data_IF_253418763328
#
_entry.id   IF_253418763328
#
_cell.length_a   1.000
_cell.length_b   1.000
_cell.length_c   1.000
_cell.angle_alpha   90.00
_cell.angle_beta   90.00
_cell.angle_gamma   90.00
#
_symmetry.space_group_name_H-M   'P 1'
#
loop_
_entity.id
_entity.type
_entity.pdbx_description
1 polymer ?
#
# COMPACT_ATOMS: atom_id res chain seq x y z
N UNK A 1 -9.65 16.43 27.67
CA UNK A 1 -9.03 17.06 26.55
C UNK A 1 -10.75 16.11 25.45
N UNK A 2 -11.39 17.05 24.88
CA UNK A 2 -12.63 16.34 24.07
C UNK A 2 -12.30 15.14 23.42
N UNK A 3 -13.12 13.69 23.86
CA UNK A 3 -12.26 12.89 22.81
C UNK A 3 -12.74 13.51 21.07
N UNK A 4 -12.47 12.81 20.33
CA UNK A 4 -12.71 13.11 18.62
C UNK A 4 -13.67 11.96 18.47
N UNK A 5 -14.42 12.85 17.81
CA UNK A 5 -16.24 12.40 17.57
C UNK A 5 -15.50 10.75 16.77
N UNK A 6 -15.02 10.92 15.88
CA UNK A 6 -14.55 9.86 14.50
C UNK A 6 -14.52 8.16 15.80
N UNK A 7 -13.32 8.29 16.82
CA UNK A 7 -13.40 7.58 17.83
C UNK A 7 -14.43 7.07 18.95
N UNK A 8 -14.87 8.05 19.04
CA UNK A 8 -16.21 7.73 19.66
C UNK A 8 -17.11 6.81 19.02
N UNK A 9 -17.41 7.04 17.35
CA UNK A 9 -18.01 6.39 17.28
C UNK A 9 -17.48 5.02 16.67
N UNK A 10 -16.40 4.91 16.44
CA UNK A 10 -15.40 3.66 15.81
C UNK A 10 -15.63 2.51 17.06
N UNK A 11 -15.38 3.67 18.04
CA UNK A 11 -15.17 2.61 19.29
C UNK A 11 -16.44 1.93 19.49
N UNK A 12 -17.79 2.45 19.32
CA UNK A 12 -18.84 2.21 19.74
C UNK A 12 -19.83 1.18 19.56
N UNK A 13 -18.92 1.21 17.60
CA UNK A 13 -19.51 0.34 16.71
C UNK A 13 -19.07 -1.10 17.13
N UNK A 14 -17.65 -0.86 17.16
CA UNK A 14 -16.93 -2.33 17.76
C UNK A 14 -17.73 -3.06 18.65
N UNK A 15 -17.69 -1.91 20.00
CA UNK A 15 -18.32 -2.60 21.19
C UNK A 15 -19.77 -2.99 20.88
N UNK A 16 -20.44 -2.40 20.38
CA UNK A 16 -21.76 -3.07 19.92
C UNK A 16 -21.98 -4.56 19.69
N UNK A 17 -20.48 -4.99 18.73
CA UNK A 17 -21.08 -6.11 18.33
C UNK A 17 -19.96 -7.31 18.37
N UNK A 18 -18.58 -6.65 19.15
CA UNK A 18 -17.57 -7.45 19.75
C UNK A 18 -18.13 -8.39 21.13
N UNK A 19 -17.60 -9.75 20.62
CA UNK A 19 -17.76 -10.67 22.19
C UNK A 19 -16.19 -11.51 22.33
N UNK A 20 -15.84 -11.11 23.45
CA UNK A 20 -14.82 -12.09 23.98
C UNK A 20 -14.47 -13.78 23.03
N UNK A 21 -13.30 -13.12 22.34
CA UNK A 21 -12.65 -14.23 21.57
C UNK A 21 -13.23 -14.23 20.37
N UNK A 22 -13.65 -13.42 19.91
CA UNK A 22 -14.13 -13.14 18.28
C UNK A 22 -12.65 -12.27 17.53
N UNK A 23 -12.36 -13.09 16.40
CA UNK A 23 -11.29 -12.54 15.66
C UNK A 23 -11.77 -11.78 14.22
N UNK A 24 -13.13 -11.66 14.70
CA UNK A 24 -13.96 -10.42 13.21
C UNK A 24 -15.05 -10.06 14.08
N UNK A 25 -15.62 -8.46 13.49
CA UNK A 25 -17.12 -8.10 14.35
C UNK A 25 -16.98 -7.66 12.49
N UNK A 26 -18.00 -7.59 11.85
CA UNK A 26 -18.92 -7.08 11.28
C UNK A 26 -19.89 -5.46 11.31
N UNK A 27 -19.94 -4.70 10.15
CA UNK A 27 -20.98 -3.60 10.82
C UNK A 27 -21.05 -3.10 8.91
N UNK A 28 -22.36 -2.46 9.45
CA UNK A 28 -22.70 -1.62 8.09
C UNK A 28 -22.42 0.46 8.34
N UNK A 29 -22.38 0.47 7.09
CA UNK A 29 -22.08 1.92 6.92
C UNK A 29 -23.06 2.85 7.64
N UNK A 30 -24.36 2.77 7.21
CA UNK A 30 -25.78 2.90 7.88
C UNK A 30 -25.68 2.77 9.84
N UNK A 31 -24.79 1.97 10.13
CA UNK A 31 -24.39 1.84 11.89
C UNK A 31 -24.27 3.85 12.18
N UNK A 32 -22.84 3.59 11.65
CA UNK A 32 -22.52 5.57 11.54
C UNK A 32 -23.54 6.41 12.12
N UNK A 33 -24.85 6.42 11.38
CA UNK A 33 -25.28 7.90 11.75
C UNK A 33 -26.40 7.00 12.95
N UNK A 34 -26.91 6.18 12.94
CA UNK A 34 -27.86 5.51 14.20
C UNK A 34 -26.76 5.83 15.33
N UNK A 35 -25.75 5.16 15.03
CA UNK A 35 -24.85 5.62 16.80
C UNK A 35 -24.74 6.77 17.18
N UNK A 36 -24.29 7.66 15.98
CA UNK A 36 -24.03 9.44 16.27
C UNK A 36 -25.08 9.71 17.02
N UNK A 37 -26.44 9.25 16.52
CA UNK A 37 -27.86 9.67 17.04
C UNK A 37 -27.77 9.48 18.41
N UNK A 38 -27.49 8.08 18.58
CA UNK A 38 -27.71 7.92 19.99
C UNK A 38 -26.58 7.96 21.10
N UNK A 39 -25.76 8.44 20.53
CA UNK A 39 -24.29 9.36 21.31
C UNK A 39 -24.69 10.92 21.36
N UNK A 40 -25.56 11.33 21.16
CA UNK A 40 -26.23 13.09 20.62
C UNK A 40 -24.80 13.96 19.77
N UNK A 41 -24.10 13.00 19.10
CA UNK A 41 -23.30 13.29 19.00
C UNK A 41 -23.20 13.86 16.92
N UNK A 42 -22.71 15.28 16.78
CA UNK A 42 -22.95 15.45 15.15
C UNK A 42 -22.62 14.81 14.30
N UNK A 43 -23.73 14.26 13.41
CA UNK A 43 -22.60 13.08 12.02
C UNK A 43 -21.73 14.18 11.48
N UNK A 44 -20.96 13.24 11.33
CA UNK A 44 -20.02 13.89 10.23
C UNK A 44 -20.17 13.72 8.59
N UNK A 45 -19.71 15.17 7.90
CA UNK A 45 -20.26 15.07 6.80
C UNK A 45 -19.54 14.32 5.97
N UNK A 46 -18.63 13.55 5.91
CA UNK A 46 -18.53 12.42 5.75
C UNK A 46 -18.10 11.02 5.87
N UNK A 47 -19.01 10.56 5.86
CA UNK A 47 -19.23 8.41 6.91
C UNK A 47 -18.02 7.89 6.38
N UNK A 48 -17.62 8.09 5.25
CA UNK A 48 -16.32 7.41 4.45
C UNK A 48 -15.02 8.05 4.76
N UNK A 49 -14.93 8.90 5.53
CA UNK A 49 -13.64 9.69 6.02
C UNK A 49 -13.38 8.93 7.22
N UNK A 50 -14.40 8.61 8.08
CA UNK A 50 -14.51 7.70 9.30
C UNK A 50 -13.59 6.66 9.20
N UNK A 51 -14.20 5.96 8.22
CA UNK A 51 -12.96 4.57 7.92
C UNK A 51 -12.24 4.79 7.40
N UNK A 52 -12.05 5.17 6.42
CA UNK A 52 -10.42 6.01 5.80
C UNK A 52 -9.81 6.05 6.72
N UNK A 53 -10.03 7.29 7.93
CA UNK A 53 -8.80 7.52 8.35
C UNK A 53 -8.42 6.21 9.64
N UNK A 54 -9.23 5.87 9.99
CA UNK A 54 -8.71 4.32 11.03
C UNK A 54 -8.29 3.23 10.26
N UNK A 55 -8.64 3.05 8.21
CA UNK A 55 -7.69 1.79 7.64
C UNK A 55 -6.41 2.46 7.70
N UNK A 56 -6.18 3.80 7.20
CA UNK A 56 -5.06 3.88 6.82
C UNK A 56 -3.49 5.09 7.51
N UNK A 57 -4.82 5.94 8.24
CA UNK A 57 -4.08 7.18 8.78
C UNK A 57 -3.33 7.53 10.06
N UNK A 58 -4.74 6.69 10.78
CA UNK A 58 -4.88 6.95 12.41
C UNK A 58 -5.27 5.36 13.07
N UNK A 59 -4.38 5.16 14.43
CA UNK A 59 -4.67 4.11 14.59
C UNK A 59 -5.70 3.98 15.67
N UNK A 60 -6.16 2.86 15.35
CA UNK A 60 -7.66 2.24 16.34
C UNK A 60 -7.32 2.69 18.04
N UNK A 61 -8.56 3.18 18.43
CA UNK A 61 -8.69 3.92 20.01
C UNK A 61 -8.49 2.32 20.74
N UNK A 62 -7.71 2.85 22.25
CA UNK A 62 -7.01 2.05 22.97
C UNK A 62 -8.13 0.86 23.20
N UNK A 63 -9.46 1.11 23.38
CA UNK A 63 -10.73 0.64 23.41
C UNK A 63 -10.86 -1.24 22.58
N UNK A 64 -10.48 -0.78 21.47
CA UNK A 64 -10.35 -1.75 20.55
C UNK A 64 -9.07 -2.59 20.67
N UNK A 65 -7.89 -1.23 20.09
CA UNK A 65 -6.49 -2.51 20.48
C UNK A 65 -6.79 -2.92 21.68
N UNK A 66 -6.48 -2.99 22.83
CA UNK A 66 -6.27 -3.75 24.24
C UNK A 66 -7.19 -4.82 24.25
N UNK A 67 -7.95 -5.54 22.93
CA UNK A 67 -8.60 -6.61 23.00
C UNK A 67 -8.08 -7.72 21.96
N UNK A 68 -7.20 -7.01 21.15
CA UNK A 68 -6.22 -7.63 20.85
C UNK A 68 -5.20 -8.91 21.12
N UNK A 69 -5.13 -10.24 21.56
CA UNK A 69 -3.80 -10.94 21.33
C UNK A 69 -2.35 -10.16 21.37
N UNK A 70 -1.28 -10.97 22.17
CA UNK A 70 -0.05 -10.39 21.94
C UNK A 70 0.16 -11.01 20.65
N UNK A 71 0.80 -10.09 19.87
CA UNK A 71 1.21 -10.11 18.20
C UNK A 71 0.03 -9.82 17.47
N UNK A 72 -0.91 -9.78 18.07
CA UNK A 72 -2.31 -9.69 16.75
C UNK A 72 -2.50 -7.74 16.90
N UNK A 73 -3.24 -7.57 16.01
CA UNK A 73 -3.39 -5.92 15.59
C UNK A 73 -5.29 -6.45 14.92
N UNK A 74 -6.08 -5.38 15.26
CA UNK A 74 -7.17 -5.12 14.31
C UNK A 74 -7.12 -4.23 13.33
N UNK A 75 -7.44 -4.39 12.16
CA UNK A 75 -7.33 -4.10 10.88
C UNK A 75 -8.92 -3.50 10.66
N UNK A 76 -9.45 -2.85 9.58
CA UNK A 76 -11.05 -2.79 9.37
C UNK A 76 -10.58 -3.34 7.74
N UNK A 77 -11.55 -3.67 6.91
CA UNK A 77 -11.28 -4.63 5.83
C UNK A 77 -12.75 -4.05 5.42
N UNK A 78 -12.87 -3.97 4.01
CA UNK A 78 -14.08 -4.00 3.20
C UNK A 78 -14.91 -5.28 3.13
N UNK A 79 -16.08 -6.18 3.22
CA UNK A 79 -16.41 -7.30 2.86
C UNK A 79 -18.01 -7.09 1.87
N UNK A 80 -17.87 -5.97 1.14
CA UNK A 80 -18.82 -5.58 0.36
C UNK A 80 -19.24 -4.36 0.36
N UNK A 81 -20.38 -4.04 -0.46
CA UNK A 81 -20.98 -2.67 -0.46
C UNK A 81 -21.16 -1.90 0.64
N UNK A 82 -20.96 -1.17 0.88
CA UNK A 82 -20.68 -0.36 2.37
C UNK A 82 -21.09 -1.52 4.11
N UNK A 83 -20.19 -2.49 3.70
CA UNK A 83 -19.86 -3.56 4.88
C UNK A 83 -18.37 -3.41 5.14
N UNK A 84 -18.41 -3.55 6.44
CA UNK A 84 -17.20 -3.30 6.48
C UNK A 84 -16.62 -4.45 7.77
N UNK A 85 -15.18 -5.04 8.41
CA UNK A 85 -15.47 -5.71 9.07
C UNK A 85 -13.66 -5.21 10.04
N UNK A 86 -14.01 -5.61 11.18
CA UNK A 86 -12.66 -5.64 12.26
C UNK A 86 -12.44 -7.34 11.84
N UNK A 87 -11.03 -7.35 11.69
CA UNK A 87 -10.15 -8.62 11.74
C UNK A 87 -9.08 -8.28 12.28
N UNK A 88 -8.74 -9.32 12.76
CA UNK A 88 -7.88 -9.64 13.94
C UNK A 88 -6.76 -10.16 13.38
N UNK A 89 -5.27 -9.63 12.72
CA UNK A 89 -4.62 -10.01 11.87
C UNK A 89 -2.49 -10.11 12.62
N UNK A 90 -2.34 -10.55 12.37
CA UNK A 90 -0.89 -11.15 12.99
C UNK A 90 -0.13 -9.27 12.46
N UNK A 91 0.48 -9.30 13.63
CA UNK A 91 0.86 -7.46 13.56
C UNK A 91 2.27 -7.54 13.48
N UNK A 92 2.04 -6.82 12.01
CA UNK A 92 3.43 -6.68 11.40
C UNK A 92 3.34 -5.02 10.54
N UNK A 93 4.76 -4.68 10.05
CA UNK A 93 4.52 -3.55 9.60
C UNK A 93 5.52 -3.50 8.28
N UNK A 94 4.53 -3.10 7.04
CA UNK A 94 5.46 -3.03 6.19
C UNK A 94 6.39 -1.68 6.22
N UNK A 95 7.59 -1.92 6.15
CA UNK A 95 8.52 -0.59 6.35
C UNK A 95 9.85 -0.98 5.88
N UNK A 96 10.59 0.00 5.48
CA UNK A 96 12.13 -0.26 4.60
C UNK A 96 12.82 -1.00 5.34
N UNK A 97 13.58 -1.72 5.24
CA UNK A 97 14.55 -2.77 6.17
C UNK A 97 15.69 -1.84 5.95
N UNK A 98 16.24 -1.08 7.52
CA UNK A 98 17.39 -0.22 7.34
C UNK A 98 18.84 -0.80 6.48
N UNK A 99 18.75 -2.05 6.69
CA UNK A 99 20.00 -2.82 6.69
C UNK A 99 20.22 -3.13 5.09
N UNK A 100 19.77 -3.26 3.99
CA UNK A 100 19.76 -3.23 2.59
C UNK A 100 20.76 -2.09 2.31
N UNK A 101 21.37 -2.34 0.91
CA UNK A 101 22.24 -1.86 0.08
C UNK A 101 21.33 -0.95 -0.53
N UNK A 102 21.63 0.07 -0.76
CA UNK A 102 21.13 1.21 -2.02
C UNK A 102 22.07 1.09 -3.29
N UNK A 103 21.07 1.04 -3.97
CA UNK A 103 21.25 0.77 -5.52
C UNK A 103 21.24 2.23 -6.37
N UNK A 104 22.01 2.95 -6.47
CA UNK A 104 22.64 3.77 -7.34
C UNK A 104 21.90 4.18 -8.88
N UNK A 105 20.92 4.76 -9.12
CA UNK A 105 20.03 5.24 -10.34
C UNK A 105 20.58 6.45 -10.98
N UNK A 106 20.87 6.72 -12.29
CA UNK A 106 21.04 8.14 -12.41
C UNK A 106 19.50 8.43 -12.38
N UNK A 107 19.34 9.81 -11.92
CA UNK A 107 18.44 10.57 -12.00
C UNK A 107 17.57 11.06 -13.16
N UNK A 108 16.90 10.37 -13.95
CA UNK A 108 16.10 10.76 -15.21
C UNK A 108 14.95 11.47 -15.00
N UNK A 109 14.30 12.25 -13.77
CA UNK A 109 13.09 12.74 -13.99
C UNK A 109 13.55 13.98 -13.87
N UNK A 110 12.66 14.70 -15.12
CA UNK A 110 12.93 15.77 -15.65
C UNK A 110 12.63 17.39 -14.93
N UNK A 111 13.36 17.92 -15.04
CA UNK A 111 13.69 19.02 -14.33
C UNK A 111 12.20 20.04 -13.98
N UNK A 112 11.00 19.55 -15.32
CA UNK A 112 9.86 21.01 -14.81
C UNK A 112 9.48 19.49 -13.99
N UNK A 113 9.07 18.63 -13.98
CA UNK A 113 8.27 17.88 -12.89
C UNK A 113 8.91 18.27 -11.79
N UNK A 114 10.28 18.27 -11.46
CA UNK A 114 10.78 18.44 -9.73
C UNK A 114 10.32 19.79 -9.36
N UNK A 115 10.08 20.97 -10.59
CA UNK A 115 9.81 22.44 -10.31
C UNK A 115 8.39 22.62 -9.55
N UNK A 116 7.41 21.45 -10.28
CA UNK A 116 5.91 21.61 -9.79
C UNK A 116 5.33 20.26 -9.54
N UNK A 117 6.32 19.46 -8.87
CA UNK A 117 5.34 18.55 -8.15
C UNK A 117 4.76 19.32 -6.76
N UNK A 118 3.31 18.88 -6.60
CA UNK A 118 2.32 19.38 -5.63
C UNK A 118 2.43 18.89 -4.36
N UNK A 119 3.06 17.62 -4.25
CA UNK A 119 3.01 16.47 -2.90
C UNK A 119 3.94 15.12 -3.62
N UNK A 120 4.16 14.58 -2.32
CA UNK A 120 5.09 13.42 -2.00
C UNK A 120 4.89 12.17 -3.21
N UNK A 121 3.31 11.91 -3.48
CA UNK A 121 2.80 10.94 -3.70
C UNK A 121 3.04 11.10 -5.36
N UNK A 122 2.89 12.25 -5.74
CA UNK A 122 3.15 12.53 -7.33
C UNK A 122 4.29 12.31 -7.83
N UNK A 123 5.07 13.01 -6.79
CA UNK A 123 6.60 12.75 -7.12
C UNK A 123 7.23 11.45 -6.66
N UNK A 124 6.82 10.97 -6.26
CA UNK A 124 6.85 9.70 -5.66
C UNK A 124 6.66 8.77 -7.34
N UNK A 125 5.42 8.91 -7.87
CA UNK A 125 4.92 7.75 -8.87
C UNK A 125 5.52 9.19 -10.14
N UNK A 126 5.69 10.11 -10.72
CA UNK A 126 6.80 10.34 -11.26
C UNK A 126 7.92 10.15 -11.21
N UNK A 127 9.06 10.01 -10.11
CA UNK A 127 10.03 9.03 -10.10
C UNK A 127 9.54 7.81 -10.71
N UNK A 128 8.88 7.12 -10.17
CA UNK A 128 8.81 5.46 -10.46
C UNK A 128 9.29 5.67 -12.16
N UNK A 129 8.10 6.71 -12.89
CA UNK A 129 7.90 6.40 -14.32
C UNK A 129 9.00 7.15 -14.98
N UNK A 130 9.57 8.25 -14.55
CA UNK A 130 10.83 8.60 -15.56
C UNK A 130 11.92 7.67 -15.34
N UNK A 131 12.32 7.18 -14.14
CA UNK A 131 13.59 6.52 -13.79
C UNK A 131 13.15 5.02 -14.25
N UNK A 132 12.11 4.72 -14.53
CA UNK A 132 11.86 2.81 -14.86
C UNK A 132 12.19 2.48 -14.02
N UNK A 133 11.81 2.78 -12.35
CA UNK A 133 12.58 2.11 -11.65
C UNK A 133 10.77 0.57 -11.29
N UNK A 134 10.05 0.38 -12.04
CA UNK A 134 9.22 -0.91 -12.21
C UNK A 134 9.71 -1.81 -12.78
N UNK A 135 10.68 -1.21 -14.37
CA UNK A 135 10.78 -2.18 -15.25
C UNK A 135 12.31 -2.56 -14.30
N UNK A 136 13.23 -2.00 -13.69
CA UNK A 136 14.60 -2.02 -13.04
C UNK A 136 14.06 -3.22 -11.94
N UNK A 137 12.69 -2.75 -11.31
CA UNK A 137 13.08 -4.06 -9.69
C UNK A 137 12.27 -5.25 -10.58
N UNK A 138 11.43 -5.34 -11.75
CA UNK A 138 10.34 -6.31 -11.45
C UNK A 138 11.52 -7.14 -12.88
N UNK A 139 12.62 -6.56 -13.73
CA UNK A 139 13.16 -7.30 -15.02
C UNK A 139 12.15 -7.22 -16.24
N UNK A 140 10.93 -6.78 -15.67
CA UNK A 140 9.55 -6.53 -16.90
C UNK A 140 9.90 -5.25 -17.88
N UNK A 141 9.43 -5.48 -19.31
CA UNK A 141 9.23 -3.94 -19.85
C UNK A 141 7.98 -3.63 -19.80
N UNK A 142 7.85 -2.51 -18.61
CA UNK A 142 6.17 -2.05 -17.76
C UNK A 142 6.23 -0.36 -18.66
N UNK A 143 4.68 -0.45 -19.26
CA UNK A 143 4.03 0.57 -19.36
C UNK A 143 3.35 1.24 -18.39
N UNK A 144 3.14 2.21 -17.75
CA UNK A 144 1.82 3.09 -17.50
C UNK A 144 0.63 3.14 -17.92
N UNK A 145 -0.39 2.28 -17.40
CA UNK A 145 -1.77 2.21 -17.87
C UNK A 145 -2.65 3.22 -17.26
N UNK A 146 -2.63 3.56 -15.83
CA UNK A 146 -3.71 4.19 -15.23
C UNK A 146 -2.92 4.91 -13.82
N UNK A 147 -3.15 6.02 -13.58
CA UNK A 147 -3.00 6.53 -12.34
C UNK A 147 -4.67 6.74 -11.39
N UNK A 148 -3.99 7.09 -10.67
CA UNK A 148 -5.61 7.16 -9.63
C UNK A 148 -6.69 6.26 -10.18
N UNK A 149 -6.09 4.91 -10.51
CA UNK A 149 -7.77 4.35 -10.76
C UNK A 149 -8.71 3.97 -9.63
N UNK A 150 -9.80 4.52 -9.78
CA UNK A 150 -11.14 4.13 -8.70
C UNK A 150 -11.82 3.21 -9.83
N UNK A 151 -11.95 2.11 -8.58
CA UNK A 151 -12.89 1.40 -9.60
C UNK A 151 -13.68 0.45 -7.95
N UNK A 152 -14.69 -0.46 -8.79
CA UNK A 152 -15.58 -1.21 -8.06
C UNK A 152 -15.32 -2.73 -8.30
N UNK A 153 -14.61 -3.75 -7.24
CA UNK A 153 -14.44 -5.01 -6.87
C UNK A 153 -15.85 -6.13 -6.38
N UNK A 154 -16.48 -6.70 -6.75
CA UNK A 154 -17.62 -7.50 -6.36
C UNK A 154 -17.33 -7.51 -4.92
N UNK A 155 -16.61 -7.99 -4.50
CA UNK A 155 -16.24 -8.57 -2.88
C UNK A 155 -16.11 -7.64 -2.20
N UNK A 156 -15.10 -6.30 -2.28
CA UNK A 156 -14.82 -5.12 -1.99
C UNK A 156 -15.55 -4.22 -2.10
N UNK A 157 -16.25 -3.67 -2.32
CA UNK A 157 -16.67 -2.65 -3.12
C UNK A 157 -16.40 -1.48 -3.96
N UNK A 158 -15.71 -0.13 -3.48
CA UNK A 158 -15.55 0.89 -4.27
C UNK A 158 -13.81 0.33 -3.68
N UNK A 159 -12.65 0.96 -4.62
CA UNK A 159 -11.19 0.68 -4.16
C UNK A 159 -10.48 1.64 -5.05
N UNK A 160 -9.37 1.63 -4.81
CA UNK A 160 -8.49 3.09 -5.40
C UNK A 160 -7.21 1.97 -5.52
N UNK A 161 -6.69 2.67 -7.00
CA UNK A 161 -5.15 2.03 -7.00
C UNK A 161 -4.38 3.18 -7.23
N UNK A 162 -3.38 3.20 -6.51
CA UNK A 162 -2.53 4.87 -7.03
C UNK A 162 -1.76 4.92 -8.66
N UNK A 163 -1.47 3.43 -8.67
CA UNK A 163 -0.98 3.16 -10.26
C UNK A 163 -0.92 2.09 -11.00
N UNK A 164 -1.53 1.82 -11.90
CA UNK A 164 -1.22 0.33 -12.81
C UNK A 164 -0.47 0.14 -13.88
N UNK A 165 0.47 -0.55 -13.93
CA UNK A 165 1.18 -0.55 -15.04
C UNK A 165 0.75 -2.45 -15.61
N UNK A 166 1.50 -2.12 -17.01
CA UNK A 166 0.53 -3.28 -17.79
C UNK A 166 2.17 -3.55 -18.45
N UNK A 167 2.84 -4.74 -18.66
CA UNK A 167 4.15 -5.39 -18.76
C UNK A 167 4.32 -6.77 -20.03
N UNK A 168 5.38 -6.82 -20.51
CA UNK A 168 5.73 -7.75 -21.07
C UNK A 168 7.58 -8.29 -20.68
N UNK A 169 7.53 -9.93 -20.62
CA UNK A 169 8.94 -10.15 -20.40
C UNK A 169 9.52 -10.46 -21.54
N UNK A 170 10.90 -11.15 -21.48
CA UNK A 170 11.52 -11.72 -22.68
C UNK A 170 10.62 -12.96 -23.48
N UNK A 171 9.48 -13.89 -22.32
CA UNK A 171 9.41 -15.12 -23.00
C UNK A 171 7.59 -14.34 -23.34
N UNK A 172 7.26 -13.40 -23.24
CA UNK A 172 6.13 -12.70 -24.16
C UNK A 172 4.95 -12.60 -23.06
N UNK A 173 5.26 -12.94 -21.54
CA UNK A 173 4.00 -13.03 -20.55
C UNK A 173 4.00 -12.08 -20.35
N UNK A 174 2.41 -11.50 -20.65
CA UNK A 174 1.87 -10.48 -20.04
C UNK A 174 1.82 -10.33 -18.60
N UNK A 175 1.67 -9.16 -17.85
CA UNK A 175 1.92 -8.21 -16.38
C UNK A 175 1.07 -7.62 -16.29
N UNK A 176 0.28 -7.62 -14.84
CA UNK A 176 -0.83 -6.19 -14.61
C UNK A 176 0.20 -6.27 -13.27
N UNK A 177 0.99 -4.60 -13.40
CA UNK A 177 1.48 -4.51 -12.25
C UNK A 177 0.80 -3.08 -11.09
N UNK A 178 -0.13 -3.75 -9.92
CA UNK A 178 -0.72 -2.33 -9.55
C UNK A 178 0.18 -2.08 -8.17
N UNK A 179 0.23 -0.55 -8.26
CA UNK A 179 1.33 0.17 -7.12
C UNK A 179 0.73 0.80 -6.45
N UNK A 180 1.00 0.82 -5.16
CA UNK A 180 0.64 1.80 -4.12
C UNK A 180 1.79 2.23 -3.81
N UNK A 181 1.45 3.56 -3.57
CA UNK A 181 2.90 4.62 -3.67
C UNK A 181 2.59 5.13 -2.00
N UNK A 182 3.58 5.46 -1.26
CA UNK A 182 3.68 6.00 -0.29
C UNK A 182 4.55 7.49 0.39
N UNK A 183 4.36 8.72 0.08
CA UNK A 183 5.36 9.69 0.55
C UNK A 183 5.14 10.28 1.96
N UNK A 184 6.17 11.23 2.71
CA UNK A 184 5.89 11.44 3.73
C UNK A 184 5.83 10.71 4.92
N UNK A 185 5.00 10.47 6.34
CA UNK A 185 4.78 9.90 6.84
C UNK A 185 3.25 8.63 6.84
N UNK A 186 3.11 8.97 5.68
CA UNK A 186 2.22 7.92 5.17
C UNK A 186 2.60 6.19 5.43
N UNK A 187 1.69 5.66 5.96
CA UNK A 187 2.27 3.55 6.43
C UNK A 187 1.70 3.15 4.83
N UNK A 188 2.29 2.10 4.10
CA UNK A 188 1.68 1.25 3.48
C UNK A 188 0.95 0.02 4.16
N UNK A 189 -0.29 -0.04 3.89
CA UNK A 189 -1.57 -0.95 4.20
C UNK A 189 -1.52 -2.26 3.98
N UNK A 190 -1.28 -3.47 4.52
CA UNK A 190 -1.53 -4.72 3.60
C UNK A 190 -2.69 -4.96 3.24
N UNK A 191 -3.92 -4.05 3.43
CA UNK A 191 -5.56 -3.68 3.15
C UNK A 191 -5.39 -3.28 1.74
N UNK A 192 -4.40 -2.16 1.12
CA UNK A 192 -4.53 -1.67 -0.47
C UNK A 192 -3.83 -2.42 -1.36
N UNK A 193 -2.97 -3.74 -0.46
CA UNK A 193 -2.54 -4.41 -1.48
C UNK A 193 -3.03 -5.61 -1.76
N UNK A 194 -3.89 -6.35 -0.79
CA UNK A 194 -4.96 -6.87 -1.21
C UNK A 194 -6.45 -6.51 -2.02
N UNK A 195 -6.45 -5.63 -1.89
CA UNK A 195 -7.48 -4.44 -2.72
C UNK A 195 -6.61 -4.77 -3.95
N UNK A 196 -5.59 -4.31 -4.70
CA UNK A 196 -4.60 -3.74 -5.80
C UNK A 196 -4.68 -5.72 -6.35
N UNK A 197 -4.23 -6.96 -5.48
CA UNK A 197 -4.55 -8.25 -6.17
C UNK A 197 -6.14 -8.68 -6.19
N UNK A 198 -7.27 -7.89 -5.38
CA UNK A 198 -8.72 -8.31 -6.31
C UNK A 198 -8.76 -7.61 -7.42
N UNK A 199 -8.37 -6.22 -7.58
CA UNK A 199 -8.48 -5.47 -8.76
C UNK A 199 -8.14 -6.00 -9.64
N UNK A 200 -6.75 -6.90 -10.02
CA UNK A 200 -5.85 -7.81 -10.25
C UNK A 200 -6.87 -8.55 -10.93
N UNK A 201 -7.05 -9.64 -10.22
CA UNK A 201 -8.26 -10.88 -10.62
C UNK A 201 -9.59 -10.30 -10.99
N UNK A 202 -9.96 -8.92 -10.89
CA UNK A 202 -11.46 -9.30 -11.47
C UNK A 202 -11.46 -8.53 -12.83
N UNK A 203 -10.12 -7.58 -13.43
CA UNK A 203 -9.96 -6.97 -14.31
C UNK A 203 -9.09 -7.61 -15.56
N UNK A 204 -8.06 -8.07 -15.53
CA UNK A 204 -7.19 -8.39 -15.78
C UNK A 204 -6.72 -9.46 -15.54
N UNK A 205 -7.20 -10.84 -15.87
CA UNK A 205 -7.65 -12.23 -15.26
C UNK A 205 -6.75 -13.06 -15.93
N UNK A 206 -6.20 -12.67 -17.80
CA UNK A 206 -4.85 -13.61 -18.34
C UNK A 206 -3.97 -12.84 -18.25
N UNK A 207 -3.54 -11.62 -17.07
CA UNK A 207 -1.97 -11.39 -16.64
C UNK A 207 -1.63 -11.67 -15.53
N UNK A 208 -0.25 -12.09 -15.41
CA UNK A 208 0.19 -12.57 -13.94
C UNK A 208 0.50 -10.83 -13.43
N UNK A 209 -0.77 -11.05 -12.43
CA UNK A 209 -0.19 -9.83 -11.15
C UNK A 209 0.87 -9.86 -9.87
N UNK A 210 1.62 -8.97 -10.19
CA UNK A 210 2.51 -8.60 -9.42
C UNK A 210 2.95 -7.36 -8.22
N UNK A 211 2.50 -7.57 -7.58
CA UNK A 211 1.66 -5.93 -6.98
C UNK A 211 2.84 -5.38 -5.83
N UNK A 212 3.16 -4.69 -6.42
CA UNK A 212 4.13 -3.72 -5.78
C UNK A 212 3.62 -2.46 -4.44
N UNK A 213 4.20 -2.37 -3.71
CA UNK A 213 4.50 -0.96 -2.86
C UNK A 213 5.89 -0.10 -3.40
N UNK A 214 5.75 1.13 -3.39
CA UNK A 214 6.57 2.20 -3.34
C UNK A 214 6.73 3.43 -2.35
N UNK A 215 7.71 2.79 -1.45
CA UNK A 215 8.04 4.21 -0.27
C UNK A 215 8.74 4.70 -0.09
N UNK A 216 8.79 6.19 0.04
CA UNK A 216 9.79 7.33 0.04
C UNK A 216 10.84 6.72 1.75
N UNK A 217 11.97 6.33 1.54
CA UNK A 217 12.64 6.68 2.83
C UNK A 217 13.20 8.48 3.08
N UNK A 218 13.58 8.85 2.09
CA UNK A 218 13.83 10.39 1.64
C UNK A 218 13.83 10.03 0.33
N UNK A 219 13.59 11.81 -0.30
CA UNK A 219 13.00 12.54 -1.29
C UNK A 219 13.70 11.60 -2.65
N UNK A 220 15.03 11.11 -2.36
CA UNK A 220 16.06 10.24 -3.72
C UNK A 220 15.66 9.18 -3.39
N UNK A 221 15.21 8.58 -1.91
CA UNK A 221 15.77 7.33 -1.63
C UNK A 221 14.32 6.98 -1.66
N UNK A 222 13.97 5.76 -2.54
CA UNK A 222 12.87 4.87 -2.60
C UNK A 222 12.98 3.46 -2.52
N UNK A 223 12.34 3.01 -1.35
CA UNK A 223 12.01 1.70 -0.92
C UNK A 223 11.17 1.13 -2.30
N UNK A 224 11.22 -0.07 -3.17
CA UNK A 224 10.28 -0.95 -3.36
C UNK A 224 10.24 -2.19 -2.94
N UNK A 225 8.64 -3.18 -2.43
CA UNK A 225 8.64 -4.23 -2.27
C UNK A 225 7.85 -4.67 -3.50
N UNK A 226 7.66 -6.23 -3.56
CA UNK A 226 7.24 -6.85 -4.36
C UNK A 226 6.51 -7.78 -3.20
N UNK A 227 5.07 -7.79 -3.09
CA UNK A 227 4.13 -8.85 -2.35
C UNK A 227 3.55 -9.88 -3.16
N UNK A 228 3.52 -10.63 -2.42
CA UNK A 228 3.28 -12.26 -2.72
C UNK A 228 1.58 -12.60 -1.64
N UNK A 229 0.62 -13.58 -2.37
CA UNK A 229 -0.57 -14.07 -1.36
C UNK A 229 0.36 -15.81 -0.95
N UNK A 230 0.15 -15.30 0.26
CA UNK A 230 0.53 -16.98 1.27
C UNK A 230 -0.70 -16.96 2.03
N UNK A 231 -0.42 -18.46 2.41
CA UNK A 231 -1.71 -19.14 2.81
C UNK A 231 -2.02 -18.10 4.37
N UNK A 232 -0.91 -17.40 4.93
CA UNK A 232 -1.18 -17.02 6.58
C UNK A 232 -1.81 -15.05 6.03
N UNK A 233 -1.78 -14.70 4.56
CA UNK A 233 -2.27 -13.42 3.97
C UNK A 233 -0.95 -12.86 3.01
N UNK A 234 -0.93 -11.27 2.74
CA UNK A 234 -0.06 -11.02 2.07
C UNK A 234 1.53 -10.78 2.65
N UNK A 235 2.42 -10.92 1.96
CA UNK A 235 3.84 -11.32 2.46
C UNK A 235 4.71 -10.33 1.20
N UNK A 236 5.64 -9.65 2.04
CA UNK A 236 6.66 -9.22 0.94
C UNK A 236 7.91 -10.17 0.65
N UNK A 237 7.50 -10.78 -0.90
CA UNK A 237 8.41 -11.31 -1.64
C UNK A 237 9.97 -10.60 -1.99
N UNK A 238 9.96 -9.46 -2.48
CA UNK A 238 11.82 -9.00 -2.33
C UNK A 238 11.50 -7.35 -1.91
N UNK A 239 12.45 -7.10 -1.52
CA UNK A 239 12.50 -5.43 -0.85
C UNK A 239 13.97 -5.01 -1.87
N UNK A 240 14.35 -4.09 -2.45
CA UNK A 240 15.29 -2.79 -2.87
C UNK A 240 15.02 -1.30 -2.63
N UNK A 241 16.10 -1.14 -2.78
CA UNK A 241 16.43 -0.06 -1.96
C UNK A 241 16.70 0.90 -3.34
N UNK A 242 16.36 2.00 -4.28
CA UNK A 242 17.34 2.62 -5.31
C UNK A 242 17.23 4.49 -4.79
N UNK A 243 18.33 4.58 -5.05
CA UNK A 243 19.19 6.20 -4.86
C UNK A 243 19.04 7.19 -6.39
N UNK A 244 17.90 7.40 -6.18
CA UNK A 244 18.41 8.15 -7.21
C UNK A 244 18.92 9.92 -7.25
N UNK A 245 20.40 9.63 -8.12
CA UNK A 245 21.63 10.34 -8.11
C UNK A 245 21.81 11.35 -9.26
N UNK A 246 22.43 12.60 -9.16
CA UNK A 246 22.67 12.85 -10.45
C UNK A 246 24.60 11.61 -11.04
N UNK A 247 24.62 12.30 -12.49
CA UNK A 247 25.33 11.22 -13.19
C UNK A 247 26.71 11.17 -12.41
N UNK A 248 27.53 11.96 -11.96
CA UNK A 248 28.32 12.47 -11.82
C UNK A 248 28.49 11.54 -10.27
N UNK A 249 27.74 11.30 -9.66
CA UNK A 249 27.88 10.67 -8.39
C UNK A 249 28.05 8.81 -8.49
N UNK A 250 27.69 8.53 -9.71
CA UNK A 250 27.72 7.33 -9.94
C UNK A 250 29.35 7.05 -10.69
N UNK A 251 30.11 7.00 -9.57
CA UNK A 251 31.48 6.64 -10.03
C UNK A 251 32.47 5.32 -11.16
N UNK A 252 33.32 5.41 -11.66
CA UNK A 252 33.68 4.18 -12.46
C UNK A 252 34.04 3.03 -11.32
N UNK A 253 34.72 3.26 -10.10
CA UNK A 253 35.13 2.27 -9.43
C UNK A 253 33.47 1.68 -8.89
N UNK A 254 32.19 2.55 -8.49
CA UNK A 254 31.16 1.70 -8.16
C UNK A 254 30.73 0.79 -9.71
N UNK A 255 30.36 1.63 -10.76
CA UNK A 255 30.26 0.76 -11.83
C UNK A 255 31.07 -0.81 -11.90
N UNK A 256 32.28 -0.73 -11.68
CA UNK A 256 33.07 -1.84 -11.79
C UNK A 256 32.66 -3.05 -10.58
N UNK A 257 32.46 -2.44 -9.07
CA UNK A 257 31.47 -3.50 -8.46
C UNK A 257 30.38 -4.02 -8.82
N UNK A 258 29.45 -2.97 -9.60
CA UNK A 258 28.64 -4.05 -10.01
C UNK A 258 28.75 -5.21 -11.50
N UNK A 259 30.05 -4.90 -11.99
CA UNK A 259 30.12 -5.74 -13.11
C UNK A 259 30.71 -7.28 -12.35
N UNK A 260 30.55 -7.39 -11.17
CA UNK A 260 30.92 -8.92 -10.64
C UNK A 260 29.65 -9.41 -10.61
N UNK A 261 29.17 -10.37 -11.13
CA UNK A 261 27.63 -11.12 -10.92
C UNK A 261 27.59 -11.64 -9.45
N UNK A 262 25.97 -11.27 -9.25
CA UNK A 262 26.24 -11.60 -7.85
C UNK A 262 26.00 -13.13 -7.63
N UNK A 263 26.78 -14.19 -7.06
CA UNK A 263 27.03 -15.76 -6.54
C UNK A 263 25.64 -16.05 -6.79
N UNK A 264 24.77 -15.69 -6.92
CA UNK A 264 22.87 -15.78 -6.65
C UNK A 264 22.06 -15.91 -7.89
N UNK A 265 22.43 -16.58 -8.88
CA UNK A 265 21.97 -16.74 -9.98
C UNK A 265 22.08 -18.53 -10.01
N UNK A 266 22.88 -19.01 -9.51
CA UNK A 266 22.66 -20.73 -9.43
C UNK A 266 21.07 -21.16 -7.82
N UNK A 267 20.18 -20.80 -8.05
CA UNK A 267 19.20 -22.04 -7.57
C UNK A 267 18.36 -22.02 -8.77
N UNK A 268 18.75 -23.48 -9.78
CA UNK A 268 17.76 -23.78 -10.69
C UNK A 268 16.56 -23.91 -9.83
#
# INVERSE_FOLDING_TARGET
MARNRYEQLIERIFLAHYKRGTTEVTFEREEIPAMAKRLGIEIPKNLGDLIYSFRYRVALPHSITHNAPKGKEWIIRPVGRSKYQFVLVTKWAIAPNPALSRIKVPDATPGMIVKYALNDEQALLAKLRYNRLIDIFTGVTCYSLQSHLRTSVPSLGQVETDEVYVGVDRQGAHYVIPVQAKGGRDRMSVVQIEQDIAVCAAKFKEAICRPLGAQFIQSDLIALFEFETAPDGVRVRTERHYHLVPSEELTEEELRLYRIPALSQLQT
#
